data_IF_843089974738
#
_entry.id   IF_843089974738
#
_cell.length_a   1.000
_cell.length_b   1.000
_cell.length_c   1.000
_cell.angle_alpha   90.00
_cell.angle_beta   90.00
_cell.angle_gamma   90.00
#
_symmetry.space_group_name_H-M   'P 1'
#
loop_
_entity.id
_entity.type
_entity.pdbx_description
1 polymer ?
#
# COMPACT_ATOMS: atom_id res chain seq x y z
N UNK A 1 37.74 4.53 -10.90
CA UNK A 1 36.58 4.69 -11.24
C UNK A 1 35.46 4.53 -9.96
N UNK A 2 34.09 5.36 -10.38
CA UNK A 2 33.16 5.77 -9.43
C UNK A 2 32.91 4.16 -8.48
N UNK A 3 33.31 3.88 -7.11
CA UNK A 3 32.41 3.00 -6.48
C UNK A 3 32.41 3.56 -5.25
N UNK A 4 31.65 3.12 -4.94
CA UNK A 4 30.85 3.30 -3.27
C UNK A 4 31.16 2.15 -1.75
N UNK A 5 31.94 2.32 -0.88
CA UNK A 5 31.88 1.47 0.56
C UNK A 5 30.65 1.62 1.16
N UNK A 6 30.61 0.09 1.82
CA UNK A 6 29.66 -0.02 2.93
C UNK A 6 29.24 1.65 3.79
N UNK A 7 30.60 2.19 4.21
CA UNK A 7 30.24 3.69 4.62
C UNK A 7 29.61 4.61 4.07
N UNK A 8 29.73 4.71 2.64
CA UNK A 8 29.34 5.51 1.79
C UNK A 8 27.83 5.54 1.00
N UNK A 9 27.41 3.81 1.77
CA UNK A 9 26.23 3.43 0.51
C UNK A 9 25.19 4.81 1.37
N UNK A 10 24.57 4.93 2.69
CA UNK A 10 23.73 5.63 2.98
C UNK A 10 23.68 7.02 2.24
N UNK A 11 24.87 7.26 2.61
CA UNK A 11 24.93 8.78 1.65
C UNK A 11 24.48 9.11 -0.16
N UNK A 12 24.93 7.74 -0.75
CA UNK A 12 24.38 7.87 -2.14
C UNK A 12 22.62 7.51 -2.08
N UNK A 13 22.46 7.08 -0.99
CA UNK A 13 20.39 7.00 -0.71
C UNK A 13 20.29 7.98 0.00
N UNK A 14 20.74 9.25 0.51
CA UNK A 14 19.83 10.25 0.75
C UNK A 14 19.89 11.20 -0.77
N UNK A 15 21.31 11.02 -0.80
CA UNK A 15 21.61 11.90 -2.63
C UNK A 15 20.25 11.44 -3.65
N UNK A 16 20.06 10.04 -3.41
CA UNK A 16 18.83 9.20 -4.38
C UNK A 16 17.26 9.27 -4.10
N UNK A 17 16.97 9.93 -3.27
CA UNK A 17 15.37 10.60 -2.60
C UNK A 17 14.39 10.77 -3.42
N UNK A 18 15.37 12.04 -3.96
CA UNK A 18 14.09 12.56 -4.82
C UNK A 18 14.81 12.98 -6.50
N UNK A 19 14.87 11.35 -7.57
CA UNK A 19 14.67 11.71 -8.60
C UNK A 19 13.57 11.64 -9.10
N UNK A 20 13.01 12.22 -10.63
CA UNK A 20 12.00 12.86 -10.83
C UNK A 20 11.93 11.54 -11.91
N UNK A 21 10.96 11.13 -12.38
CA UNK A 21 10.68 9.88 -13.49
C UNK A 21 11.36 10.09 -14.71
N UNK A 22 11.63 11.60 -15.08
CA UNK A 22 12.28 11.44 -16.02
C UNK A 22 13.84 10.94 -16.06
N UNK A 23 14.26 11.51 -15.08
CA UNK A 23 15.77 11.22 -14.40
C UNK A 23 15.70 9.41 -14.45
N UNK A 24 15.21 9.02 -13.82
CA UNK A 24 14.91 7.54 -14.29
C UNK A 24 14.44 6.78 -14.93
N UNK A 25 13.91 7.41 -16.10
CA UNK A 25 13.98 7.07 -17.62
C UNK A 25 15.13 7.41 -18.07
N UNK A 26 15.93 7.97 -18.33
CA UNK A 26 17.27 8.93 -18.50
C UNK A 26 18.47 7.45 -18.03
N UNK A 27 18.64 7.24 -16.49
CA UNK A 27 19.43 6.07 -16.15
C UNK A 27 18.77 4.90 -16.45
N UNK A 28 17.88 4.73 -16.68
CA UNK A 28 17.06 3.43 -16.97
C UNK A 28 17.76 2.95 -18.93
N UNK A 29 17.74 4.11 -19.33
CA UNK A 29 18.02 3.93 -20.72
C UNK A 29 19.99 3.47 -21.12
N UNK A 30 20.50 4.11 -20.12
CA UNK A 30 21.76 4.12 -19.92
C UNK A 30 22.02 2.38 -19.19
N UNK A 31 21.35 1.93 -18.32
CA UNK A 31 21.43 0.42 -17.80
C UNK A 31 21.33 -0.47 -18.83
N UNK A 32 20.19 -0.29 -19.53
CA UNK A 32 19.54 -0.91 -20.26
C UNK A 32 20.74 -1.28 -21.58
N UNK A 33 20.88 -0.13 -21.95
CA UNK A 33 21.65 -0.34 -23.27
C UNK A 33 23.26 -0.98 -23.16
N UNK A 34 23.61 -0.98 -21.39
CA UNK A 34 25.16 -1.22 -21.29
C UNK A 34 24.27 -3.09 -21.28
N UNK A 35 23.40 -3.70 -20.66
CA UNK A 35 23.21 -4.77 -20.71
C UNK A 35 22.47 -5.36 -22.26
N UNK A 36 21.99 -4.73 -22.81
CA UNK A 36 22.18 -5.34 -24.54
C UNK A 36 22.87 -5.28 -25.05
N UNK A 37 23.87 -4.50 -25.02
CA UNK A 37 25.39 -4.30 -25.63
C UNK A 37 26.17 -5.81 -25.49
N UNK A 38 25.65 -6.51 -24.07
CA UNK A 38 26.42 -7.31 -23.61
C UNK A 38 25.43 -8.95 -23.62
N UNK A 39 24.08 -8.47 -24.66
CA UNK A 39 23.31 -9.53 -24.39
C UNK A 39 22.44 -10.26 -23.02
N UNK A 40 22.39 -9.27 -21.91
CA UNK A 40 22.25 -9.67 -20.81
C UNK A 40 20.84 -9.27 -20.69
N UNK A 41 19.93 -10.20 -20.43
CA UNK A 41 18.50 -10.33 -20.81
C UNK A 41 17.79 -9.11 -19.05
N UNK A 42 17.38 -8.72 -19.17
CA UNK A 42 16.90 -7.72 -17.99
C UNK A 42 15.08 -7.48 -18.17
N UNK A 43 14.46 -7.23 -16.98
CA UNK A 43 12.80 -6.86 -16.90
C UNK A 43 13.21 -5.80 -15.73
N UNK A 44 12.57 -4.60 -16.08
CA UNK A 44 12.04 -3.42 -14.83
C UNK A 44 11.30 -4.01 -14.43
N UNK A 45 11.32 -4.06 -12.59
CA UNK A 45 10.29 -4.50 -11.92
C UNK A 45 9.60 -2.87 -11.12
N UNK A 46 8.77 -3.59 -10.01
CA UNK A 46 8.08 -2.68 -8.89
C UNK A 46 7.63 -1.18 -9.49
N UNK A 47 7.99 -0.25 -8.92
CA UNK A 47 6.90 1.31 -9.21
C UNK A 47 6.94 0.98 -10.32
N UNK A 48 8.51 1.20 -11.22
CA UNK A 48 9.06 2.34 -12.43
C UNK A 48 8.18 0.85 -13.79
N UNK A 49 7.61 -0.52 -13.49
CA UNK A 49 7.63 -1.46 -14.54
C UNK A 49 6.28 -0.68 -14.48
N UNK A 50 5.45 -0.05 -13.65
CA UNK A 50 3.93 0.24 -13.37
C UNK A 50 3.72 1.62 -14.08
N UNK A 51 4.64 2.52 -13.16
CA UNK A 51 4.37 4.11 -13.73
C UNK A 51 4.94 4.14 -15.29
N UNK A 52 5.87 3.02 -16.19
CA UNK A 52 5.88 2.76 -17.90
C UNK A 52 4.85 2.33 -17.98
N UNK A 53 3.50 1.45 -17.70
CA UNK A 53 2.94 1.08 -18.40
C UNK A 53 1.23 2.30 -18.00
N UNK A 54 1.30 3.25 -17.66
CA UNK A 54 1.01 4.17 -16.93
C UNK A 54 0.15 4.69 -15.67
N UNK A 55 0.68 3.71 -14.91
CA UNK A 55 0.49 4.25 -13.08
C UNK A 55 0.74 5.98 -13.16
N UNK A 56 0.16 6.85 -12.38
CA UNK A 56 0.22 7.60 -11.50
C UNK A 56 1.39 7.93 -10.81
N UNK A 57 1.07 6.72 -9.84
CA UNK A 57 2.33 6.36 -9.06
C UNK A 57 3.92 6.59 -9.28
N UNK A 58 4.45 8.01 -8.77
CA UNK A 58 5.87 7.54 -8.73
C UNK A 58 6.96 6.51 -7.37
N UNK A 59 8.13 6.29 -7.97
CA UNK A 59 8.92 5.91 -6.89
C UNK A 59 10.20 6.63 -7.15
N UNK A 60 10.94 5.70 -6.14
CA UNK A 60 12.24 6.74 -5.84
C UNK A 60 13.50 6.13 -6.43
N UNK A 61 12.94 4.50 -6.75
CA UNK A 61 14.24 3.60 -6.95
C UNK A 61 13.66 2.64 -8.41
N UNK A 62 14.37 2.38 -9.27
CA UNK A 62 14.60 1.45 -10.20
C UNK A 62 14.99 -0.33 -9.68
N UNK A 63 13.68 -0.78 -9.45
CA UNK A 63 14.33 -2.22 -9.58
C UNK A 63 14.45 -3.48 -10.66
N UNK A 64 15.41 -3.79 -10.74
CA UNK A 64 15.59 -4.60 -12.12
C UNK A 64 16.25 -5.68 -12.22
N UNK A 65 15.26 -6.82 -12.29
CA UNK A 65 15.94 -8.00 -13.21
C UNK A 65 16.94 -8.67 -13.72
N UNK A 66 18.21 -9.29 -13.43
CA UNK A 66 19.02 -9.80 -14.88
C UNK A 66 19.00 -11.35 -14.98
N UNK A 67 19.15 -11.96 -16.15
CA UNK A 67 19.32 -13.09 -16.34
C UNK A 67 20.88 -13.32 -15.64
N UNK A 68 20.98 -14.95 -15.84
CA UNK A 68 22.29 -15.51 -14.97
C UNK A 68 22.39 -16.48 -16.40
N UNK A 69 24.02 -16.43 -17.14
CA UNK A 69 24.65 -15.80 -16.79
C UNK A 69 24.71 -14.24 -17.54
N UNK A 70 25.62 -12.99 -16.83
CA UNK A 70 26.67 -13.44 -15.58
C UNK A 70 26.60 -13.80 -14.09
N UNK A 71 27.62 -13.72 -13.36
CA UNK A 71 27.13 -13.44 -12.36
C UNK A 71 27.24 -12.35 -11.94
N UNK A 72 26.46 -11.70 -10.51
CA UNK A 72 26.82 -10.25 -10.43
C UNK A 72 27.91 -9.62 -10.69
N UNK A 73 28.94 -10.05 -10.05
CA UNK A 73 30.51 -9.14 -10.32
C UNK A 73 30.96 -9.21 -11.53
N UNK A 74 30.39 -10.30 -12.65
CA UNK A 74 30.93 -9.65 -13.83
C UNK A 74 29.58 -8.53 -14.65
N UNK A 75 28.60 -8.25 -13.82
CA UNK A 75 27.49 -7.42 -14.32
C UNK A 75 28.12 -6.27 -13.95
N UNK A 76 28.37 -6.07 -12.33
CA UNK A 76 28.66 -4.64 -12.05
C UNK A 76 29.87 -4.51 -12.36
N UNK A 77 31.35 -5.20 -12.97
CA UNK A 77 32.22 -5.07 -14.16
C UNK A 77 32.18 -4.65 -15.21
N UNK A 78 30.44 -4.31 -15.81
CA UNK A 78 30.11 -3.84 -17.05
C UNK A 78 30.34 -2.38 -16.69
N UNK A 79 30.12 -1.89 -15.63
CA UNK A 79 29.55 -0.80 -15.33
C UNK A 79 30.88 -0.09 -15.07
N UNK A 80 32.22 -0.58 -15.00
CA UNK A 80 33.61 -0.22 -14.60
C UNK A 80 33.93 1.31 -15.41
N UNK A 81 33.56 1.42 -16.73
CA UNK A 81 33.93 2.22 -17.82
C UNK A 81 32.93 3.29 -17.62
N UNK A 82 32.28 3.38 -17.09
CA UNK A 82 31.11 4.33 -16.79
C UNK A 82 31.65 5.64 -15.94
N UNK A 83 31.79 7.06 -16.29
CA UNK A 83 31.78 7.39 -15.24
C UNK A 83 30.55 7.77 -14.70
N UNK A 84 29.59 8.02 -14.75
CA UNK A 84 28.16 7.82 -13.92
C UNK A 84 27.65 7.15 -13.58
N UNK A 85 27.97 5.98 -13.51
CA UNK A 85 27.43 4.99 -12.72
C UNK A 85 28.40 4.37 -11.12
N UNK A 86 27.95 4.32 -10.12
CA UNK A 86 28.69 4.56 -8.61
C UNK A 86 28.11 3.15 -8.34
N UNK A 87 29.27 1.88 -8.48
CA UNK A 87 28.45 0.36 -7.98
C UNK A 87 29.41 0.23 -6.68
N UNK A 88 28.80 -1.36 -6.07
CA UNK A 88 29.55 -1.24 -4.79
C UNK A 88 30.84 -1.74 -5.09
N UNK A 89 31.91 -1.54 -4.15
CA UNK A 89 33.28 -1.93 -3.91
C UNK A 89 33.38 -3.01 -4.10
N UNK A 90 32.28 -3.83 -2.97
CA UNK A 90 33.05 -4.84 -2.33
C UNK A 90 31.59 -5.93 -2.65
N UNK A 91 31.95 -7.63 -2.77
CA UNK A 91 31.40 -8.40 -2.53
C UNK A 91 30.22 -8.22 -1.36
N UNK A 92 30.64 -8.22 -0.03
CA UNK A 92 29.45 -7.89 0.95
C UNK A 92 28.35 -7.41 0.53
N UNK A 93 28.53 -5.77 0.35
CA UNK A 93 27.47 -5.35 -0.49
C UNK A 93 26.37 -5.95 -1.15
N UNK A 94 26.77 -6.97 -1.83
CA UNK A 94 25.68 -7.95 -3.22
C UNK A 94 25.65 -8.98 -2.83
N UNK A 95 25.83 -9.71 -1.47
CA UNK A 95 26.34 -10.96 -1.30
C UNK A 95 24.90 -11.80 -0.69
N UNK A 96 23.65 -10.59 -0.64
CA UNK A 96 22.03 -10.82 -0.45
C UNK A 96 21.62 -11.49 -2.17
N UNK A 97 22.56 -11.08 -2.78
CA UNK A 97 21.88 -11.01 -4.30
C UNK A 97 21.26 -10.09 -5.32
N UNK A 98 21.22 -8.94 -4.38
CA UNK A 98 20.37 -7.58 -4.61
C UNK A 98 21.95 -6.33 -4.94
N UNK A 99 22.52 -5.99 -5.72
CA UNK A 99 23.50 -5.05 -5.81
C UNK A 99 22.97 -3.39 -6.02
N UNK A 100 22.86 -2.59 -5.07
CA UNK A 100 22.53 -0.96 -5.58
C UNK A 100 23.66 -0.22 -6.04
N UNK A 101 22.90 0.36 -7.04
CA UNK A 101 23.97 0.92 -8.16
C UNK A 101 22.95 2.52 -8.16
N UNK A 102 23.99 3.14 -8.44
CA UNK A 102 23.65 5.08 -8.26
C UNK A 102 24.09 5.47 -9.74
N UNK A 103 23.11 5.82 -10.36
CA UNK A 103 23.17 6.51 -11.76
C UNK A 103 23.21 7.97 -11.82
N UNK A 104 24.07 8.94 -12.03
CA UNK A 104 24.36 10.08 -11.72
C UNK A 104 23.77 10.91 -13.21
N UNK A 105 22.39 11.32 -13.12
CA UNK A 105 22.03 12.49 -14.04
C UNK A 105 21.45 13.85 -13.95
N UNK A 106 21.97 14.43 -14.71
CA UNK A 106 21.54 16.37 -14.21
C UNK A 106 21.89 16.40 -12.51
N UNK A 107 23.14 15.69 -11.85
CA UNK A 107 23.47 16.01 -11.06
C UNK A 107 22.57 15.51 -9.51
N UNK A 108 21.57 14.78 -10.25
CA UNK A 108 21.01 13.89 -9.12
C UNK A 108 21.36 12.41 -9.51
N UNK A 109 21.11 11.63 -8.53
CA UNK A 109 21.73 10.09 -8.01
C UNK A 109 20.04 9.18 -8.41
N UNK A 110 20.42 8.69 -9.22
CA UNK A 110 18.73 7.49 -9.68
C UNK A 110 19.00 6.29 -8.82
N UNK A 111 18.80 5.67 -7.21
CA UNK A 111 19.40 4.14 -7.28
C UNK A 111 18.74 3.20 -7.92
N UNK A 112 19.63 1.89 -8.21
CA UNK A 112 18.89 0.66 -8.81
C UNK A 112 19.17 -0.44 -7.85
N UNK A 113 18.14 -1.03 -7.44
CA UNK A 113 18.28 -2.47 -6.93
C UNK A 113 17.99 -3.34 -8.04
N UNK A 114 19.44 -4.03 -8.52
CA UNK A 114 19.25 -4.81 -9.33
C UNK A 114 19.35 -6.22 -9.10
N UNK A 115 18.84 -7.15 -9.46
CA UNK A 115 18.21 -8.34 -8.92
C UNK A 115 18.78 -9.45 -9.21
N UNK A 116 19.69 -10.70 -9.09
CA UNK A 116 19.45 -11.93 -9.71
C UNK A 116 18.44 -13.30 -9.67
N UNK A 117 18.07 -13.22 -11.21
CA UNK A 117 16.92 -13.95 -11.43
C UNK A 117 16.95 -15.61 -10.02
N UNK A 118 16.03 -15.73 -9.72
CA UNK A 118 16.00 -16.82 -8.93
C UNK A 118 16.29 -17.35 -7.18
N UNK A 119 15.89 -16.05 -7.09
CA UNK A 119 16.74 -15.40 -5.60
C UNK A 119 15.42 -15.77 -4.58
N UNK A 120 15.53 -16.56 -3.65
CA UNK A 120 14.46 -17.43 -3.33
C UNK A 120 14.33 -15.89 -1.72
N UNK A 121 12.94 -15.28 -1.88
CA UNK A 121 12.07 -14.48 -1.20
C UNK A 121 12.13 -12.83 -1.71
N UNK A 122 13.16 -12.77 -2.91
CA UNK A 122 12.48 -11.69 -3.53
C UNK A 122 11.71 -11.80 -4.75
N UNK A 123 10.35 -11.30 -4.04
CA UNK A 123 8.97 -10.79 -5.04
C UNK A 123 9.45 -12.40 -6.77
N UNK A 124 9.25 -13.35 -6.07
CA UNK A 124 9.33 -14.69 -7.46
C UNK A 124 9.68 -13.99 -9.20
N UNK A 125 11.08 -13.61 -8.97
CA UNK A 125 12.08 -13.50 -10.27
C UNK A 125 11.65 -14.53 -10.79
N UNK A 126 11.52 -14.78 -11.97
CA UNK A 126 10.89 -16.40 -13.03
C UNK A 126 12.37 -16.75 -13.30
N UNK A 127 12.59 -17.54 -13.44
CA UNK A 127 13.88 -18.49 -13.43
C UNK A 127 13.99 -18.63 -15.18
N UNK A 128 13.28 -17.77 -15.44
CA UNK A 128 13.39 -17.78 -17.05
C UNK A 128 12.86 -16.29 -17.56
N UNK A 129 13.47 -15.61 -17.24
CA UNK A 129 13.70 -14.29 -17.12
C UNK A 129 13.37 -14.01 -18.58
N UNK A 130 13.77 -14.69 -19.58
CA UNK A 130 13.61 -14.28 -20.97
C UNK A 130 12.09 -14.41 -21.68
N UNK A 131 11.47 -15.60 -21.51
CA UNK A 131 10.40 -15.41 -21.69
C UNK A 131 9.06 -15.09 -20.65
N UNK A 132 9.63 -14.17 -19.39
CA UNK A 132 9.21 -13.21 -18.31
C UNK A 132 9.32 -12.08 -19.03
N UNK A 133 9.71 -11.45 -19.52
CA UNK A 133 9.75 -10.23 -19.86
C UNK A 133 8.89 -9.44 -21.03
N UNK A 134 8.20 -8.20 -21.10
CA UNK A 134 7.89 -7.80 -22.16
C UNK A 134 8.71 -6.58 -22.55
N UNK A 135 8.52 -6.53 -24.04
CA UNK A 135 9.10 -5.49 -24.74
C UNK A 135 8.36 -4.16 -24.74
N UNK A 136 8.50 -3.24 -24.64
CA UNK A 136 7.88 -2.37 -24.38
C UNK A 136 8.78 -1.21 -25.47
N UNK A 137 7.88 0.44 -25.29
CA UNK A 137 8.32 1.47 -25.69
C UNK A 137 8.02 2.34 -24.66
N UNK A 138 9.01 2.66 -23.76
CA UNK A 138 9.36 3.86 -22.78
C UNK A 138 9.51 5.40 -23.56
N UNK A 139 8.48 5.93 -22.60
CA UNK A 139 8.43 7.32 -23.47
C UNK A 139 8.89 8.67 -22.53
N UNK A 140 9.47 9.64 -22.51
CA UNK A 140 9.78 10.68 -21.26
C UNK A 140 10.16 11.89 -22.28
N UNK A 141 8.97 12.72 -22.22
CA UNK A 141 8.84 14.31 -23.09
C UNK A 141 8.96 13.75 -24.39
N UNK A 142 10.35 14.37 -25.35
CA UNK A 142 10.12 14.12 -26.15
C UNK A 142 11.29 12.66 -26.78
N UNK A 143 11.55 11.71 -26.07
CA UNK A 143 12.19 11.28 -25.97
C UNK A 143 11.74 10.02 -25.86
N UNK A 144 12.14 8.79 -26.81
CA UNK A 144 11.67 7.14 -26.55
C UNK A 144 12.30 5.98 -26.71
N UNK A 145 12.79 5.31 -26.08
CA UNK A 145 13.27 3.87 -26.15
C UNK A 145 12.59 2.75 -25.57
N UNK A 146 13.04 1.63 -26.25
CA UNK A 146 12.50 0.45 -26.12
C UNK A 146 13.24 -0.35 -25.09
N UNK A 147 12.77 -1.01 -23.73
CA UNK A 147 13.02 -1.90 -23.01
C UNK A 147 12.45 -2.89 -22.86
N UNK A 148 12.57 -3.79 -21.96
CA UNK A 148 12.29 -4.57 -20.70
C UNK A 148 11.58 -4.40 -19.43
N UNK A 149 10.18 -4.71 -19.26
CA UNK A 149 9.36 -4.83 -18.71
C UNK A 149 9.13 -6.31 -18.07
N UNK A 150 9.39 -6.88 -16.67
CA UNK A 150 9.01 -7.56 -15.73
C UNK A 150 6.99 -7.88 -16.65
N UNK A 151 7.06 -8.83 -16.81
CA UNK A 151 5.60 -9.10 -17.98
C UNK A 151 4.26 -9.23 -16.50
N UNK A 152 3.33 -9.38 -16.62
CA UNK A 152 1.72 -8.92 -15.97
C UNK A 152 2.09 -10.04 -15.07
N UNK A 153 1.73 -11.47 -15.49
CA UNK A 153 2.08 -12.23 -14.57
C UNK A 153 2.71 -12.81 -13.24
N UNK A 154 3.84 -12.69 -13.65
CA UNK A 154 4.81 -12.33 -12.41
C UNK A 154 5.01 -11.59 -11.66
N UNK A 155 4.74 -9.82 -12.43
CA UNK A 155 4.38 -8.67 -11.75
C UNK A 155 3.18 -8.79 -10.76
N UNK A 156 2.05 -9.33 -11.20
CA UNK A 156 1.04 -9.13 -10.48
C UNK A 156 0.78 -10.37 -9.24
N UNK A 157 1.96 -12.06 -9.20
CA UNK A 157 1.97 -12.65 -8.02
C UNK A 157 3.06 -12.24 -7.47
N UNK A 158 3.89 -11.55 -7.80
CA UNK A 158 4.96 -10.31 -6.71
C UNK A 158 4.05 -9.39 -6.14
N UNK A 159 3.59 -9.01 -6.70
CA UNK A 159 2.54 -7.81 -5.67
C UNK A 159 1.71 -8.33 -4.82
N UNK A 160 0.78 -9.09 -5.29
CA UNK A 160 0.16 -9.98 -4.19
C UNK A 160 0.79 -10.85 -3.51
N UNK A 161 1.90 -11.46 -3.72
CA UNK A 161 2.72 -12.17 -2.07
C UNK A 161 3.32 -11.04 -1.16
N UNK A 162 3.61 -10.18 -1.99
CA UNK A 162 4.27 -8.89 -0.99
C UNK A 162 3.15 -7.90 -0.13
N UNK A 163 2.13 -8.14 -0.65
CA UNK A 163 1.05 -6.97 -0.30
C UNK A 163 0.40 -8.35 1.02
N UNK A 164 0.57 -9.61 0.72
CA UNK A 164 -0.47 -10.24 1.73
C UNK A 164 0.85 -10.43 2.91
N UNK A 165 2.35 -10.86 2.54
CA UNK A 165 3.21 -10.46 3.58
C UNK A 165 3.35 -9.19 4.51
N UNK A 166 2.74 -8.37 3.82
CA UNK A 166 3.40 -6.93 4.66
C UNK A 166 2.22 -5.82 4.90
N UNK A 167 1.02 -5.84 3.82
CA UNK A 167 -0.10 -5.07 3.65
C UNK A 167 0.15 -3.51 3.56
N UNK A 168 1.34 -3.55 2.84
CA UNK A 168 1.93 -1.96 2.45
C UNK A 168 0.92 -1.27 1.37
N UNK A 169 1.04 -0.09 1.58
CA UNK A 169 -0.36 0.76 0.80
C UNK A 169 0.05 0.97 -0.80
N UNK A 170 1.41 0.51 -0.76
CA UNK A 170 2.21 1.20 -2.04
C UNK A 170 1.49 -0.14 -2.71
N UNK A 171 2.21 -1.77 -2.40
CA UNK A 171 1.57 -2.60 -2.76
C UNK A 171 0.21 -2.49 -3.36
N UNK A 172 -0.90 -2.05 -2.23
CA UNK A 172 -2.53 -2.37 -2.80
C UNK A 172 -3.07 -0.93 -3.60
N UNK A 173 -2.18 -0.47 -3.97
CA UNK A 173 -2.29 1.39 -5.04
C UNK A 173 -2.01 0.61 -6.15
N UNK A 174 -0.85 -0.72 -6.28
CA UNK A 174 -0.49 -0.70 -7.52
C UNK A 174 -1.19 -1.92 -7.77
N UNK A 175 -1.39 -3.05 -7.22
CA UNK A 175 -2.94 -3.90 -7.40
C UNK A 175 -3.81 -3.43 -7.86
N UNK A 176 -4.96 -2.42 -7.52
CA UNK A 176 -5.62 -1.84 -7.67
C UNK A 176 -5.74 -0.83 -9.23
N UNK A 177 -4.38 -0.32 -9.30
CA UNK A 177 -4.20 -0.11 -10.79
C UNK A 177 -4.29 -1.17 -11.56
N UNK A 178 -3.29 -2.45 -11.21
CA UNK A 178 -3.28 -3.88 -11.92
C UNK A 178 -4.67 -3.86 -12.56
N UNK A 179 -5.42 -4.40 -11.52
CA UNK A 179 -6.48 -5.17 -11.68
C UNK A 179 -7.94 -3.82 -12.19
N UNK A 180 -7.98 -2.24 -12.19
CA UNK A 180 -8.64 -1.35 -12.43
C UNK A 180 -8.50 -1.11 -14.05
N UNK A 181 -6.81 -1.13 -14.62
CA UNK A 181 -6.32 -0.27 -15.57
C UNK A 181 -6.93 -1.05 -16.90
N UNK A 182 -7.96 -0.75 -18.07
CA UNK A 182 -7.99 -1.50 -18.93
C UNK A 182 -7.10 -2.60 -19.98
N UNK A 183 -6.22 -2.15 -20.26
CA UNK A 183 -5.02 -2.61 -20.92
C UNK A 183 -4.29 -3.74 -20.32
N UNK A 184 -4.32 -3.75 -19.41
CA UNK A 184 -3.95 -4.56 -17.86
C UNK A 184 -4.65 -5.61 -17.26
N UNK A 185 -5.96 -5.29 -17.00
CA UNK A 185 -6.30 -6.24 -16.21
C UNK A 185 -7.20 -7.54 -16.99
N UNK A 186 -7.38 -7.57 -18.44
CA UNK A 186 -7.53 -9.05 -18.67
C UNK A 186 -6.37 -9.67 -18.34
N UNK A 187 -5.25 -9.48 -19.10
CA UNK A 187 -3.84 -10.36 -18.47
C UNK A 187 -3.76 -10.72 -17.36
N UNK A 188 -4.37 -9.95 -16.19
CA UNK A 188 -3.65 -9.84 -14.84
C UNK A 188 -5.24 -11.44 -15.09
N UNK A 189 -6.63 -11.17 -15.46
CA UNK A 189 -7.51 -12.23 -15.67
C UNK A 189 -7.06 -13.63 -16.01
N UNK A 190 -6.06 -13.54 -17.13
CA UNK A 190 -6.08 -14.58 -17.88
C UNK A 190 -5.03 -15.30 -17.13
N UNK A 191 -4.08 -14.74 -16.06
CA UNK A 191 -3.18 -15.56 -15.55
C UNK A 191 -3.62 -15.70 -13.86
N UNK A 192 -4.99 -15.15 -13.42
CA UNK A 192 -5.21 -15.30 -12.07
C UNK A 192 -5.09 -16.44 -11.21
N UNK A 193 -5.87 -17.13 -12.07
CA UNK A 193 -5.75 -19.02 -11.80
C UNK A 193 -4.73 -19.61 -11.18
N UNK A 194 -3.63 -18.89 -11.45
CA UNK A 194 -1.65 -19.96 -11.17
C UNK A 194 -1.53 -18.61 -10.34
N UNK A 195 -2.34 -17.78 -9.63
CA UNK A 195 -2.26 -17.25 -8.09
C UNK A 195 -2.50 -17.72 -7.15
N UNK A 196 -2.10 -17.84 -5.82
CA UNK A 196 -2.57 -18.02 -4.97
C UNK A 196 -3.60 -17.98 -4.38
N UNK A 197 -4.56 -18.22 -3.97
CA UNK A 197 -6.23 -18.02 -3.85
C UNK A 197 -5.86 -17.36 -2.65
N UNK A 198 -5.45 -17.82 -1.54
CA UNK A 198 -5.69 -16.59 -0.06
C UNK A 198 -4.55 -15.45 -0.42
N UNK A 199 -3.84 -15.15 -1.44
CA UNK A 199 -3.42 -13.89 -1.39
C UNK A 199 -4.60 -12.77 -2.41
N UNK A 200 -5.23 -13.64 -3.20
CA UNK A 200 -6.34 -13.10 -4.10
C UNK A 200 -7.31 -12.76 -2.90
N UNK A 201 -7.52 -13.62 -2.43
CA UNK A 201 -9.13 -13.02 -1.18
C UNK A 201 -8.47 -12.26 0.02
N UNK A 202 -7.33 -12.20 0.55
CA UNK A 202 -7.06 -11.07 1.08
C UNK A 202 -6.25 -9.55 1.00
N UNK A 203 -5.94 -9.53 -0.63
CA UNK A 203 -6.27 -8.26 -1.15
C UNK A 203 -8.02 -7.92 -1.25
N UNK A 204 -8.38 -8.76 -1.70
CA UNK A 204 -9.86 -8.49 -2.06
C UNK A 204 -11.00 -7.89 -0.74
N UNK A 205 -10.55 -8.34 0.31
CA UNK A 205 -11.06 -8.56 1.56
C UNK A 205 -10.21 -6.39 2.24
N UNK A 206 -9.30 -6.58 1.91
CA UNK A 206 -8.55 -5.29 1.78
C UNK A 206 -9.35 -3.87 1.07
N UNK A 207 -9.79 -4.65 -0.21
CA UNK A 207 -10.87 -3.74 -1.41
C UNK A 207 -11.92 -3.45 -0.52
N UNK A 208 -13.14 -4.17 -0.21
CA UNK A 208 -14.05 -4.39 0.43
C UNK A 208 -13.84 -3.24 1.81
N UNK A 209 -12.81 -3.31 2.70
CA UNK A 209 -12.73 -1.79 4.33
C UNK A 209 -12.48 -0.81 3.63
N UNK A 210 -11.61 -0.94 2.09
CA UNK A 210 -11.38 0.56 1.69
C UNK A 210 -12.88 1.17 1.17
N UNK A 211 -13.26 0.59 0.56
CA UNK A 211 -14.94 0.78 -0.17
C UNK A 211 -15.55 0.00 -1.43
N UNK A 212 -16.66 -0.30 -1.79
CA UNK A 212 -17.44 -1.29 -2.51
C UNK A 212 -16.71 -0.67 -3.84
N UNK A 213 -16.61 0.71 -4.39
CA UNK A 213 -16.79 1.19 -6.01
C UNK A 213 -15.73 0.49 -6.70
N UNK A 214 -14.31 -0.47 -6.55
CA UNK A 214 -13.37 -0.93 -6.76
C UNK A 214 -13.92 -2.71 -6.71
N UNK A 215 -14.69 -3.17 -6.14
CA UNK A 215 -14.72 -4.50 -5.86
C UNK A 215 -14.99 -4.96 -7.01
N UNK A 216 -16.42 -4.67 -8.12
CA UNK A 216 -16.66 -5.42 -9.34
C UNK A 216 -15.55 -5.54 -9.76
N UNK A 217 -14.71 -5.07 -10.32
CA UNK A 217 -13.83 -4.76 -11.43
C UNK A 217 -12.22 -6.02 -11.04
N UNK A 218 -11.66 -5.03 -9.34
CA UNK A 218 -10.84 -6.23 -8.78
C UNK A 218 -11.68 -8.17 -8.95
N UNK A 219 -12.86 -8.40 -8.55
CA UNK A 219 -13.03 -9.46 -8.38
C UNK A 219 -13.45 -10.18 -9.85
N UNK A 220 -13.47 -8.97 -10.69
CA UNK A 220 -13.16 -9.84 -12.20
C UNK A 220 -11.63 -9.80 -12.45
N UNK A 221 -11.54 -9.30 -12.07
CA UNK A 221 -9.60 -9.07 -12.68
C UNK A 221 -9.12 -10.48 -11.75
N UNK A 222 -9.85 -10.41 -10.84
CA UNK A 222 -8.68 -11.53 -10.58
C UNK A 222 -9.54 -12.97 -10.02
N UNK A 223 -10.58 -13.08 -11.26
CA UNK A 223 -11.24 -14.03 -11.11
C UNK A 223 -11.66 -14.81 -10.10
N UNK A 224 -12.23 -14.18 -9.29
CA UNK A 224 -12.82 -14.51 -8.19
C UNK A 224 -14.70 -14.78 -8.05
N UNK A 225 -15.14 -15.58 -7.63
CA UNK A 225 -16.55 -15.17 -7.77
C UNK A 225 -17.43 -14.23 -7.47
N UNK A 226 -18.65 -13.78 -7.89
CA UNK A 226 -19.75 -13.01 -7.29
C UNK A 226 -20.10 -13.61 -6.14
N UNK A 227 -19.63 -12.56 -4.89
CA UNK A 227 -20.03 -13.13 -3.77
C UNK A 227 -21.90 -12.36 -4.28
N UNK A 228 -22.52 -13.45 -4.00
CA UNK A 228 -24.02 -13.44 -4.40
C UNK A 228 -24.78 -12.47 -3.83
N UNK A 229 -24.85 -11.99 -4.90
CA UNK A 229 -25.86 -10.24 -4.37
C UNK A 229 -26.88 -11.27 -3.07
N UNK A 230 -26.77 -10.20 -2.01
CA UNK A 230 -27.78 -11.07 -0.54
C UNK A 230 -28.94 -11.36 -1.64
N UNK A 231 -29.32 -12.69 -1.74
CA UNK A 231 -30.56 -12.44 -2.35
C UNK A 231 -31.47 -12.19 -1.34
N UNK A 232 -32.50 -10.83 -1.96
CA UNK A 232 -33.43 -10.38 -0.76
C UNK A 232 -34.20 -11.38 -0.80
N UNK A 233 -34.18 -12.33 0.05
CA UNK A 233 -35.38 -13.37 0.73
C UNK A 233 -36.55 -12.39 0.89
N UNK A 234 -37.26 -11.94 0.50
CA UNK A 234 -37.98 -11.10 0.95
C UNK A 234 -39.01 -11.68 -0.56
N UNK A 235 -40.38 -12.84 0.17
CA UNK A 235 -41.31 -13.44 -0.80
C UNK A 235 -41.47 -14.39 -1.36
N UNK A 236 -40.79 -15.25 -0.34
CA UNK A 236 -41.46 -17.23 -0.94
C UNK A 236 -42.67 -16.82 0.46
N UNK A 237 -43.66 -16.20 0.12
CA UNK A 237 -45.24 -16.35 1.17
C UNK A 237 -45.12 -17.50 1.86
N UNK A 238 -45.90 -17.15 2.97
CA UNK A 238 -45.93 -18.77 3.85
C UNK A 238 -47.32 -18.92 3.53
N UNK A 239 -47.00 -20.09 3.23
CA UNK A 239 -48.89 -21.08 3.55
C UNK A 239 -48.89 -20.99 5.35
N UNK A 240 -50.49 -20.30 5.42
CA UNK A 240 -51.40 -19.58 6.68
C UNK A 240 -51.21 -20.65 7.48
N UNK A 241 -50.36 -21.08 8.74
CA UNK A 241 -50.05 -22.14 9.73
C UNK A 241 -49.98 -21.41 10.65
N UNK A 242 -51.18 -21.65 11.93
CA UNK A 242 -51.10 -21.35 13.26
C UNK A 242 -50.11 -22.11 14.09
N UNK A 243 -49.39 -21.99 14.71
CA UNK A 243 -49.19 -22.14 16.60
C UNK A 243 -48.24 -21.29 16.71
N UNK A 244 -48.58 -20.92 18.52
CA UNK A 244 -47.86 -20.51 19.48
C UNK A 244 -47.15 -21.83 20.20
N UNK A 245 -45.64 -21.27 20.44
CA UNK A 245 -45.27 -21.83 21.80
C UNK A 245 -44.03 -20.64 22.17
N UNK A 246 -43.95 -20.39 23.57
CA UNK A 246 -42.55 -19.64 23.88
C UNK A 246 -41.23 -20.38 23.79
N UNK A 247 -39.99 -19.88 23.35
CA UNK A 247 -38.42 -20.42 23.85
C UNK A 247 -37.58 -18.96 23.79
N UNK A 248 -36.77 -19.37 24.66
CA UNK A 248 -35.85 -18.58 25.65
C UNK A 248 -35.14 -17.86 24.55
N UNK A 249 -34.73 -16.30 25.01
CA UNK A 249 -34.17 -15.55 24.07
C UNK A 249 -32.54 -15.87 24.03
N UNK A 250 -31.76 -16.61 24.07
CA UNK A 250 -30.45 -16.59 23.30
C UNK A 250 -30.14 -15.89 22.95
N UNK A 251 -29.72 -14.44 22.86
CA UNK A 251 -28.83 -13.38 22.96
C UNK A 251 -27.62 -13.87 22.15
N UNK A 252 -27.40 -14.41 20.80
CA UNK A 252 -26.54 -14.48 19.94
C UNK A 252 -26.15 -13.18 19.80
N UNK A 253 -24.68 -13.45 19.78
CA UNK A 253 -24.43 -11.98 18.60
C UNK A 253 -24.62 -12.07 17.37
N UNK A 254 -24.72 -11.12 16.81
CA UNK A 254 -25.28 -11.22 15.23
C UNK A 254 -23.88 -11.32 14.61
N UNK A 255 -24.10 -12.17 13.57
CA UNK A 255 -23.18 -12.79 12.09
C UNK A 255 -22.40 -11.73 11.33
N UNK A 256 -21.47 -11.18 10.87
CA UNK A 256 -20.66 -10.28 10.11
C UNK A 256 -21.66 -10.45 8.83
N UNK A 257 -21.96 -9.14 8.33
CA UNK A 257 -23.27 -9.05 7.57
C UNK A 257 -24.66 -8.81 7.59
N UNK A 258 -24.78 -9.47 9.05
CA UNK A 258 -26.27 -9.49 9.56
C UNK A 258 -27.04 -8.07 8.93
N UNK A 259 -28.37 -7.90 8.73
CA UNK A 259 -28.83 -6.65 8.89
C UNK A 259 -29.49 -6.61 9.75
N UNK A 260 -29.58 -5.10 10.10
CA UNK A 260 -30.82 -4.33 11.33
C UNK A 260 -32.35 -4.70 11.00
N UNK A 261 -33.03 -4.73 12.07
CA UNK A 261 -34.08 -4.97 12.30
C UNK A 261 -35.34 -4.25 10.91
N UNK A 262 -34.53 -3.09 11.04
CA UNK A 262 -34.89 -1.60 10.22
C UNK A 262 -34.42 -1.73 8.55
N UNK A 263 -33.48 -2.37 8.49
CA UNK A 263 -32.61 -3.01 7.07
C UNK A 263 -31.91 -1.31 7.03
N UNK A 264 -31.03 -0.66 7.55
CA UNK A 264 -30.76 0.37 7.92
C UNK A 264 -28.94 -0.02 8.21
N UNK A 265 -28.87 -1.18 8.87
CA UNK A 265 -27.53 -1.14 9.50
C UNK A 265 -27.11 -2.28 9.11
N UNK A 266 -25.75 -2.48 9.22
CA UNK A 266 -25.01 -3.77 8.71
C UNK A 266 -23.91 -4.40 9.83
N UNK A 267 -24.12 -5.28 10.65
CA UNK A 267 -23.48 -5.74 11.36
C UNK A 267 -22.04 -5.73 11.09
N UNK A 268 -21.06 -5.42 12.10
CA UNK A 268 -19.63 -5.57 11.53
C UNK A 268 -19.60 -7.02 12.94
N UNK A 269 -18.80 -8.12 12.53
CA UNK A 269 -18.59 -8.62 14.06
C UNK A 269 -16.77 -8.39 14.37
N UNK A 270 -16.31 -7.92 13.25
CA UNK A 270 -15.12 -7.10 13.72
C UNK A 270 -14.85 -6.04 14.42
N UNK A 271 -15.69 -5.28 14.14
CA UNK A 271 -16.11 -3.77 15.12
C UNK A 271 -17.23 -3.97 15.94
N UNK A 272 -17.57 -5.51 16.29
CA UNK A 272 -18.62 -5.76 17.08
C UNK A 272 -19.69 -4.66 17.15
N UNK A 273 -20.00 -3.94 16.09
CA UNK A 273 -20.65 -2.42 16.03
C UNK A 273 -21.62 -2.88 14.51
N UNK A 274 -22.70 -2.08 14.62
CA UNK A 274 -23.39 -1.89 13.35
C UNK A 274 -23.18 -0.78 13.03
N UNK A 275 -22.84 -0.32 11.20
CA UNK A 275 -23.02 0.57 10.43
C UNK A 275 -23.56 0.66 9.66
N UNK A 276 -23.72 2.03 9.19
CA UNK A 276 -24.31 2.62 7.90
C UNK A 276 -23.59 2.75 6.63
N UNK A 277 -23.76 2.74 5.72
CA UNK A 277 -23.34 2.61 4.62
C UNK A 277 -23.98 3.59 3.33
N UNK A 278 -23.25 4.71 3.22
CA UNK A 278 -23.78 5.96 2.65
C UNK A 278 -23.20 6.00 1.53
N UNK A 279 -24.18 6.55 0.73
CA UNK A 279 -24.05 6.42 -1.21
C UNK A 279 -22.77 7.27 -1.52
N UNK A 280 -22.12 7.67 -0.54
CA UNK A 280 -20.70 8.36 -1.35
C UNK A 280 -19.60 7.98 -0.41
N UNK A 281 -20.08 6.48 -0.29
CA UNK A 281 -18.61 5.82 0.09
C UNK A 281 -18.67 5.94 1.66
N UNK A 282 -19.00 6.68 2.87
CA UNK A 282 -18.82 6.98 3.64
C UNK A 282 -19.37 5.91 4.52
N UNK A 283 -19.10 5.53 6.23
CA UNK A 283 -19.82 4.71 7.07
C UNK A 283 -20.03 5.73 8.49
N UNK A 284 -21.36 5.69 8.98
CA UNK A 284 -21.61 5.97 10.47
C UNK A 284 -21.82 4.74 10.91
N UNK A 285 -20.75 4.84 12.47
CA UNK A 285 -21.10 3.44 13.21
C UNK A 285 -22.25 3.89 14.17
N UNK A 286 -23.01 3.13 14.83
CA UNK A 286 -24.22 3.15 15.63
C UNK A 286 -24.01 3.43 16.94
N UNK A 287 -22.35 2.76 17.47
CA UNK A 287 -21.63 3.85 18.62
C UNK A 287 -21.77 5.32 18.82
N UNK A 288 -21.13 5.72 17.50
CA UNK A 288 -21.02 6.82 17.02
C UNK A 288 -22.16 7.74 17.66
N UNK A 289 -23.45 7.70 17.33
CA UNK A 289 -25.09 8.26 17.29
C UNK A 289 -25.04 8.48 18.33
N UNK A 290 -24.47 7.50 19.44
CA UNK A 290 -25.63 7.46 20.83
C UNK A 290 -24.67 8.61 21.07
N UNK A 291 -23.52 8.31 21.33
CA UNK A 291 -22.91 9.83 21.82
C UNK A 291 -22.73 11.26 21.38
N UNK A 292 -24.04 11.48 20.19
CA UNK A 292 -24.11 12.46 19.92
C UNK A 292 -25.83 13.06 19.92
N UNK A 293 -26.07 12.02 20.72
CA UNK A 293 -27.80 12.23 21.26
C UNK A 293 -28.28 12.75 22.86
N UNK A 294 -26.81 13.43 23.24
CA UNK A 294 -27.00 14.22 24.58
C UNK A 294 -28.19 15.46 24.53
N UNK A 295 -29.59 15.13 24.72
CA UNK A 295 -30.57 16.11 24.25
C UNK A 295 -30.19 16.69 25.86
N UNK A 296 -29.82 17.97 25.74
CA UNK A 296 -30.26 18.84 27.32
C UNK A 296 -31.45 19.07 27.34
N UNK A 297 -31.12 18.72 28.53
CA UNK A 297 -32.91 19.05 29.23
C UNK A 297 -32.83 20.46 30.16
N UNK A 298 -33.49 21.45 29.79
CA UNK A 298 -33.84 22.18 30.01
C UNK A 298 -35.10 22.39 31.33
N UNK A 299 -34.51 22.27 32.84
CA UNK A 299 -36.02 22.30 33.51
C UNK A 299 -35.14 23.33 34.72
N UNK A 300 -35.26 24.42 35.10
CA UNK A 300 -35.55 25.17 36.19
C UNK A 300 -35.57 24.31 37.55
N UNK A 301 -35.12 24.07 38.53
CA UNK A 301 -35.63 24.60 39.50
C UNK A 301 -34.40 24.52 41.02
N UNK A 302 -34.51 25.86 41.39
CA UNK A 302 -33.35 26.12 42.92
C UNK A 302 -33.70 25.01 43.47
N UNK A 303 -32.05 24.82 44.27
CA UNK A 303 -31.93 24.75 45.39
C UNK A 303 -30.61 24.55 45.92
N UNK A 304 -30.63 25.37 46.95
CA UNK A 304 -29.73 26.23 47.49
C UNK A 304 -28.89 24.95 48.35
N UNK A 305 -27.65 25.75 49.45
CA UNK A 305 -26.73 24.59 50.27
C UNK A 305 -25.60 24.07 49.55
N UNK A 306 -23.97 24.52 49.74
CA UNK A 306 -23.31 24.85 50.65
C UNK A 306 -22.47 24.42 51.48
N UNK A 307 -21.36 24.06 50.94
CA UNK A 307 -20.32 24.01 51.90
C UNK A 307 -18.83 23.74 50.79
N UNK A 308 -17.67 24.56 51.05
CA UNK A 308 -16.42 24.34 50.99
C UNK A 308 -15.99 23.30 51.42
N UNK A 309 -14.83 22.67 50.78
CA UNK A 309 -14.10 21.43 51.37
C UNK A 309 -12.51 21.65 50.55
N UNK A 310 -11.78 22.05 50.77
CA UNK A 310 -10.30 22.25 50.76
C UNK A 310 -9.91 20.70 50.71
N UNK A 311 -9.07 20.22 49.41
CA UNK A 311 -7.89 19.11 49.82
C UNK A 311 -7.09 19.20 48.61
N UNK A 312 -5.90 19.33 48.62
CA UNK A 312 -4.73 19.23 47.83
C UNK A 312 -4.35 17.46 48.10
N UNK A 313 -4.04 17.60 47.33
CA UNK A 313 -2.89 16.17 46.91
C UNK A 313 -1.71 15.97 46.28
N UNK A 314 -0.49 16.90 46.28
CA UNK A 314 0.74 16.11 45.35
C UNK A 314 1.14 14.95 45.59
N UNK A 315 1.53 13.59 44.70
CA UNK A 315 2.11 13.05 44.88
C UNK A 315 3.01 12.62 43.62
N UNK A 316 4.16 12.78 43.29
CA UNK A 316 5.26 12.44 42.29
C UNK A 316 4.95 11.24 41.44
N UNK A 317 6.01 11.11 40.59
CA UNK A 317 6.90 9.82 40.14
C UNK A 317 5.72 9.11 39.05
N UNK A 318 7.29 8.60 38.41
CA UNK A 318 6.87 7.26 37.73
C UNK A 318 7.45 7.05 36.29
N UNK A 319 8.70 6.99 35.76
CA UNK A 319 8.68 6.37 34.18
C UNK A 319 8.30 5.09 33.69
N UNK A 320 8.35 4.86 32.99
CA UNK A 320 7.87 3.70 32.47
C UNK A 320 7.56 3.11 31.56
N UNK A 321 8.55 3.11 30.13
CA UNK A 321 8.69 2.80 29.09
C UNK A 321 7.26 1.72 28.42
N UNK A 322 6.63 1.19 27.93
CA UNK A 322 6.00 0.12 26.94
C UNK A 322 6.08 0.03 25.28
N UNK A 323 6.71 -0.53 24.72
CA UNK A 323 6.69 -1.08 23.34
C UNK A 323 4.98 -0.28 22.65
N UNK A 324 4.98 0.28 21.94
CA UNK A 324 4.89 -0.76 20.15
C UNK A 324 3.10 -1.11 20.38
N UNK A 325 2.21 -0.81 20.49
CA UNK A 325 0.93 -0.94 20.33
C UNK A 325 0.19 0.31 19.42
N UNK A 326 0.92 0.25 18.09
CA UNK A 326 0.42 1.02 16.89
C UNK A 326 -1.25 1.52 16.93
N UNK A 327 -1.83 2.48 18.20
CA UNK A 327 -2.94 3.38 18.15
C UNK A 327 -2.88 3.93 16.41
N UNK A 328 -4.22 2.99 15.84
CA UNK A 328 -4.54 4.42 14.54
C UNK A 328 -5.04 5.27 14.34
N UNK A 329 -3.85 6.82 14.29
CA UNK A 329 -4.21 7.92 14.46
C UNK A 329 -5.21 8.25 13.93
N UNK A 330 -6.41 8.95 14.17
CA UNK A 330 -7.46 9.66 13.84
C UNK A 330 -7.37 10.70 12.92
N UNK A 331 -7.82 11.37 11.68
CA UNK A 331 -8.04 12.04 11.18
C UNK A 331 -8.49 13.20 11.88
N UNK A 332 -7.49 14.54 12.09
CA UNK A 332 -7.36 15.67 12.81
C UNK A 332 -7.09 15.47 14.24
N UNK A 333 -6.70 14.19 14.90
CA UNK A 333 -5.84 14.06 16.08
C UNK A 333 -4.93 15.39 16.12
N UNK A 334 -4.87 15.66 17.30
CA UNK A 334 -3.90 16.86 17.94
C UNK A 334 -2.51 15.64 18.72
N UNK A 335 -1.53 16.69 18.66
CA UNK A 335 -0.18 15.49 19.30
C UNK A 335 -0.51 15.66 20.76
N UNK A 336 0.62 15.37 21.60
CA UNK A 336 0.42 15.63 22.99
C UNK A 336 0.31 16.82 23.32
N UNK A 337 1.33 17.83 22.49
CA UNK A 337 1.65 18.52 22.91
C UNK A 337 0.29 19.94 22.03
N UNK A 338 -0.45 19.34 20.88
CA UNK A 338 -1.41 20.25 20.72
C UNK A 338 -1.05 21.01 19.45
N UNK A 339 0.70 21.02 19.07
CA UNK A 339 0.72 21.94 17.91
C UNK A 339 1.06 21.04 16.31
N UNK A 340 0.59 19.72 16.37
CA UNK A 340 0.36 18.92 15.02
C UNK A 340 -0.67 18.87 15.01
N UNK A 341 -1.41 18.36 13.84
CA UNK A 341 -2.87 17.12 13.66
C UNK A 341 -2.46 16.58 12.60
N UNK A 342 -3.37 15.31 12.75
CA UNK A 342 -2.60 14.34 12.06
C UNK A 342 -3.83 14.44 11.12
N UNK A 343 -3.53 14.05 9.86
CA UNK A 343 -4.22 13.55 8.19
C UNK A 343 -4.25 12.45 8.05
N UNK A 344 -5.15 11.36 8.15
CA UNK A 344 -5.60 10.35 7.41
C UNK A 344 -5.09 10.38 6.27
N UNK A 345 -6.14 11.24 5.33
CA UNK A 345 -5.18 11.48 3.34
C UNK A 345 -4.03 11.14 3.52
N UNK A 346 -2.91 11.44 3.92
CA UNK A 346 -1.80 11.86 4.06
C UNK A 346 -0.80 11.06 4.63
N UNK A 347 -1.89 10.18 5.64
CA UNK A 347 -0.99 9.55 6.78
C UNK A 347 0.36 9.95 7.28
N UNK A 348 -0.01 11.51 7.89
CA UNK A 348 0.75 12.57 8.18
C UNK A 348 0.61 13.34 8.87
N UNK A 349 1.84 13.99 10.06
CA UNK A 349 1.22 15.35 10.73
C UNK A 349 1.35 16.31 9.83
N UNK A 350 0.29 17.24 10.42
CA UNK A 350 1.08 18.75 9.91
C UNK A 350 0.85 19.70 10.83
N UNK A 351 0.90 21.15 10.76
CA UNK A 351 0.86 22.16 11.52
C UNK A 351 0.60 23.34 10.46
N UNK A 352 -0.44 24.36 10.87
CA UNK A 352 -1.41 25.06 10.29
C UNK A 352 -0.45 26.64 10.40
N UNK A 353 0.36 27.16 9.54
CA UNK A 353 0.99 28.25 9.93
C UNK A 353 0.10 29.71 10.03
N UNK A 354 0.65 30.89 10.46
CA UNK A 354 -0.45 32.24 10.69
C UNK A 354 -0.13 32.63 9.52
N UNK A 355 0.46 32.38 8.08
CA UNK A 355 0.06 33.21 7.08
C UNK A 355 -0.63 31.95 6.53
N UNK A 356 -1.23 31.02 6.66
CA UNK A 356 -2.27 30.04 6.05
C UNK A 356 -1.67 28.51 5.53
N UNK A 357 -0.41 28.40 5.81
CA UNK A 357 0.42 27.26 4.63
C UNK A 357 0.17 25.94 5.76
N UNK A 358 0.63 25.41 5.44
CA UNK A 358 0.53 23.59 5.78
C UNK A 358 2.01 23.28 5.73
N UNK A 359 2.64 23.16 6.88
CA UNK A 359 3.92 22.58 7.22
C UNK A 359 3.96 21.30 7.31
N UNK A 360 4.24 19.91 6.52
CA UNK A 360 4.23 18.85 7.21
C UNK A 360 5.22 18.19 7.90
N UNK A 361 5.38 17.08 8.81
CA UNK A 361 6.28 16.80 10.34
C UNK A 361 7.21 16.14 9.29
N UNK A 362 7.00 15.38 8.09
CA UNK A 362 8.10 14.92 7.42
C UNK A 362 8.99 15.81 6.43
N UNK A 363 8.44 17.35 6.47
CA UNK A 363 9.01 18.22 6.04
C UNK A 363 10.54 18.95 6.95
N UNK A 364 10.27 19.02 8.02
CA UNK A 364 11.12 19.27 9.43
C UNK A 364 11.80 18.49 10.12
N UNK A 365 13.25 18.25 8.98
CA UNK A 365 14.35 17.43 9.53
C UNK A 365 14.90 18.61 11.09
#
# INVERSE_FOLDING_TARGET
>A
MPSYRIENQDYFEELAESPDPNQQFHAIRIISRILERNRITYGILGGMNLFIRGSNRTTQDVDMAIDNPPQMKDVLDLFNDHPDIYRPENRMQWGSGVARVFVKIDDVYVQFDIMRKGREGIASIPQNLRESVERTTASSGSESFECYLLAIEPLVKSKLKAYHERESLNDYIDLVYLCTNQTVNRRVRATSATINESWRLGFLERVQQQGYAQEPIIRWALNLDRTSSPQNKSAAGPPSGNNSQGGSHGGGEPKDGAMSQDGQWTYSARHKDWYHAHSDGSYTWASERQASSGRQASSGRQATSGKQVTSGKQVTSGAGSSNGGGAAYRDGQKSGDGYWTYSAKYANWYHKERNGEYVWASQKN
#
